data_IF_373958245033
#
_entry.id   IF_373958245033
#
_cell.length_a   1.000
_cell.length_b   1.000
_cell.length_c   1.000
_cell.angle_alpha   90.00
_cell.angle_beta   90.00
_cell.angle_gamma   90.00
#
_symmetry.space_group_name_H-M   'P 1'
#
loop_
_entity.id
_entity.type
_entity.pdbx_description
1 polymer ?
#
# COMPACT_ATOMS: atom_id res chain seq x y z
N UNK A 1 -14.87 19.65 -28.79
CA UNK A 1 -14.18 20.82 -28.29
C UNK A 1 -15.16 21.57 -27.71
N UNK A 2 -15.15 21.80 -25.87
CA UNK A 2 -16.25 22.70 -25.54
C UNK A 2 -15.90 24.28 -25.83
N UNK A 3 -16.79 25.06 -26.34
CA UNK A 3 -16.92 25.95 -26.60
C UNK A 3 -16.78 27.47 -25.19
N UNK A 4 -15.85 27.90 -25.07
CA UNK A 4 -15.17 28.17 -24.11
C UNK A 4 -14.26 28.12 -23.18
N UNK A 5 -12.95 26.74 -23.38
CA UNK A 5 -12.44 26.37 -22.43
C UNK A 5 -10.93 26.88 -23.16
N UNK A 6 -10.46 28.07 -22.19
CA UNK A 6 -9.08 28.26 -22.29
C UNK A 6 -7.91 27.64 -21.78
N UNK A 7 -7.78 26.42 -22.71
CA UNK A 7 -6.17 25.44 -22.41
C UNK A 7 -5.56 26.53 -22.46
N UNK A 8 -4.70 25.84 -21.07
CA UNK A 8 -3.50 27.01 -20.80
C UNK A 8 -2.30 25.38 -21.25
N UNK A 9 -1.11 25.81 -22.22
CA UNK A 9 -0.29 24.77 -22.20
C UNK A 9 0.51 24.26 -20.92
N UNK A 10 0.37 25.33 -20.43
CA UNK A 10 1.22 24.38 -18.56
C UNK A 10 0.41 23.36 -18.11
N UNK A 11 -1.05 23.52 -18.24
CA UNK A 11 -2.04 22.62 -17.53
C UNK A 11 -1.68 21.10 -18.08
N UNK A 12 -2.01 21.10 -19.94
CA UNK A 12 -1.47 20.04 -20.60
C UNK A 12 -0.09 19.47 -20.62
N UNK A 13 0.49 19.94 -20.49
CA UNK A 13 1.99 19.71 -20.41
C UNK A 13 2.11 18.79 -18.84
N UNK A 14 1.60 19.96 -17.74
CA UNK A 14 1.77 18.86 -16.95
C UNK A 14 0.91 17.28 -16.64
N UNK A 15 -0.02 17.55 -17.40
CA UNK A 15 -1.17 16.49 -17.29
C UNK A 15 -0.35 15.37 -18.52
N UNK A 16 -0.10 15.46 -19.37
CA UNK A 16 0.63 14.69 -19.88
C UNK A 16 1.83 13.74 -19.36
N UNK A 17 3.13 14.48 -18.58
CA UNK A 17 3.73 14.21 -17.74
C UNK A 17 3.40 13.47 -16.89
N UNK A 18 2.68 13.89 -16.33
CA UNK A 18 1.90 12.68 -15.04
C UNK A 18 1.63 11.48 -15.69
N UNK A 19 0.40 11.24 -16.73
CA UNK A 19 0.03 10.26 -17.61
C UNK A 19 1.34 9.34 -17.75
N UNK A 20 2.03 10.19 -19.02
CA UNK A 20 3.36 9.30 -19.28
C UNK A 20 4.76 9.28 -18.49
N UNK A 21 3.87 9.44 -17.46
CA UNK A 21 5.41 9.02 -16.20
C UNK A 21 6.15 7.84 -16.31
N UNK A 22 5.79 6.63 -16.77
CA UNK A 22 6.27 5.68 -17.31
C UNK A 22 6.94 5.30 -18.07
N UNK A 23 7.02 6.25 -19.38
CA UNK A 23 7.99 6.53 -20.19
C UNK A 23 9.44 7.31 -19.62
N UNK A 24 9.28 8.25 -18.83
CA UNK A 24 10.61 8.58 -18.09
C UNK A 24 11.10 7.90 -16.56
N UNK A 25 10.44 6.84 -16.77
CA UNK A 25 10.98 5.91 -15.08
C UNK A 25 11.99 5.32 -15.05
N UNK A 26 12.82 5.33 -14.46
CA UNK A 26 14.56 4.54 -14.38
C UNK A 26 14.28 3.90 -12.87
N UNK A 27 14.89 2.30 -13.64
CA UNK A 27 15.25 1.64 -12.09
C UNK A 27 17.06 2.07 -11.85
N UNK A 28 16.67 3.29 -10.77
CA UNK A 28 18.03 3.74 -10.13
C UNK A 28 18.10 3.13 -9.01
N UNK A 29 18.88 3.41 -7.80
CA UNK A 29 18.97 2.30 -6.65
C UNK A 29 18.11 3.11 -5.83
N UNK A 30 18.22 4.10 -5.86
CA UNK A 30 16.57 4.84 -4.91
C UNK A 30 15.49 3.89 -4.94
N UNK A 31 14.93 4.13 -6.62
CA UNK A 31 13.19 3.85 -6.89
C UNK A 31 13.31 2.62 -6.45
N UNK A 32 14.49 1.32 -6.97
CA UNK A 32 14.44 0.00 -6.37
C UNK A 32 14.13 -0.59 -5.29
N UNK A 33 14.96 0.58 -4.37
CA UNK A 33 14.86 0.48 -2.61
C UNK A 33 13.58 0.71 -2.32
N UNK A 34 12.48 1.56 -2.90
CA UNK A 34 11.91 2.05 -2.65
C UNK A 34 10.35 0.51 -3.22
N UNK A 35 10.30 0.54 -4.38
CA UNK A 35 9.67 -0.48 -5.00
C UNK A 35 9.57 -1.91 -4.11
N UNK A 36 11.23 -2.38 -3.55
CA UNK A 36 10.86 -3.60 -2.99
C UNK A 36 10.46 -3.47 -1.43
N UNK A 37 11.08 -2.28 -1.03
CA UNK A 37 10.29 -2.12 0.59
C UNK A 37 8.74 -1.84 0.63
N UNK A 38 8.32 -1.22 -0.26
CA UNK A 38 6.63 -0.94 -0.22
C UNK A 38 5.90 -2.20 -1.46
N UNK A 39 6.51 -2.40 -2.21
CA UNK A 39 6.28 -3.82 -3.35
C UNK A 39 6.01 -5.08 -2.61
N UNK A 40 7.42 -5.65 -1.52
CA UNK A 40 7.43 -6.47 -1.34
C UNK A 40 7.47 -6.53 -0.28
N UNK A 41 8.35 -5.51 0.94
CA UNK A 41 8.66 -6.43 2.22
C UNK A 41 7.45 -5.83 3.11
N UNK A 42 6.85 -4.81 3.23
CA UNK A 42 5.50 -4.58 3.74
C UNK A 42 4.61 -5.60 3.64
N UNK A 43 3.69 -5.68 2.35
CA UNK A 43 2.87 -6.90 2.34
C UNK A 43 3.77 -8.65 2.55
N UNK A 44 4.72 -8.74 2.41
CA UNK A 44 5.11 -10.00 2.95
C UNK A 44 5.21 -9.99 4.85
N UNK A 45 5.81 -8.30 5.47
CA UNK A 45 5.66 -8.56 6.92
C UNK A 45 4.95 -8.67 6.97
N UNK A 46 3.19 -7.48 6.71
CA UNK A 46 2.03 -8.01 7.20
C UNK A 46 1.69 -8.77 7.15
N UNK A 47 1.48 -9.48 5.88
CA UNK A 47 1.25 -11.31 5.64
C UNK A 47 1.78 -11.80 7.22
N UNK A 48 3.00 -12.30 7.30
CA UNK A 48 3.21 -13.34 8.42
C UNK A 48 3.03 -12.90 9.52
N UNK A 49 2.93 -11.42 9.91
CA UNK A 49 1.79 -10.97 11.28
C UNK A 49 0.48 -11.33 10.99
N UNK A 50 0.02 -11.20 10.21
CA UNK A 50 -1.61 -11.22 10.09
C UNK A 50 -1.56 -12.75 10.35
N UNK A 51 -1.10 -13.96 9.40
CA UNK A 51 -0.90 -15.77 9.95
C UNK A 51 -0.53 -15.63 11.26
N UNK A 52 0.47 -15.22 11.69
CA UNK A 52 0.65 -15.33 13.03
C UNK A 52 0.02 -14.94 14.12
N UNK A 53 -1.21 -13.72 14.08
CA UNK A 53 -1.81 -12.82 14.77
C UNK A 53 -3.11 -14.10 14.62
N UNK A 54 -3.65 -14.57 13.35
CA UNK A 54 -4.81 -14.79 13.22
C UNK A 54 -5.68 -16.06 13.98
N UNK A 55 -6.57 -15.62 15.06
CA UNK A 55 -7.25 -16.10 15.78
C UNK A 55 -6.64 -16.90 17.15
N UNK A 56 -5.40 -15.62 17.20
CA UNK A 56 -4.29 -15.79 18.38
C UNK A 56 -5.16 -15.35 19.77
N UNK A 57 -5.98 -14.00 19.49
CA UNK A 57 -6.62 -13.54 20.30
C UNK A 57 -8.04 -13.96 20.30
N UNK A 58 -8.62 -14.01 21.52
CA UNK A 58 -10.40 -14.04 20.92
C UNK A 58 -10.90 -12.80 22.61
N UNK A 59 -11.33 -11.73 22.35
CA UNK A 59 -11.55 -10.86 22.86
C UNK A 59 -13.00 -10.86 24.25
N UNK A 60 -13.51 -11.79 23.21
CA UNK A 60 -15.49 -12.21 23.17
C UNK A 60 -15.40 -12.39 25.35
N UNK A 61 -15.44 -11.71 25.74
CA UNK A 61 -16.00 -11.88 27.72
C UNK A 61 -14.84 -11.93 28.12
N UNK A 62 -13.47 -12.27 27.44
CA UNK A 62 -12.34 -12.43 28.05
C UNK A 62 -12.24 -11.14 29.14
N UNK A 63 -12.18 -11.52 30.54
CA UNK A 63 -11.35 -10.58 31.99
C UNK A 63 -10.29 -10.84 32.47
N UNK A 64 -9.85 -11.81 31.75
CA UNK A 64 -8.37 -12.57 32.63
C UNK A 64 -7.43 -12.95 31.38
N UNK A 65 -5.96 -12.87 30.98
CA UNK A 65 -4.84 -12.83 29.92
C UNK A 65 -5.63 -14.48 30.11
N UNK A 66 -5.91 -15.25 30.52
CA UNK A 66 -6.23 -16.74 30.11
C UNK A 66 -7.56 -17.04 29.46
N UNK A 67 -8.54 -15.90 29.42
CA UNK A 67 -9.55 -15.89 28.50
C UNK A 67 -9.50 -15.67 27.06
N UNK A 68 -8.30 -14.64 27.22
CA UNK A 68 -7.38 -14.13 25.79
C UNK A 68 -7.24 -15.20 24.78
N UNK A 69 -6.78 -16.04 25.01
CA UNK A 69 -6.23 -17.24 24.57
C UNK A 69 -7.08 -18.27 24.11
N UNK A 70 -7.66 -18.57 22.76
CA UNK A 70 -8.65 -19.45 22.76
C UNK A 70 -8.27 -20.93 22.80
N UNK A 71 -8.91 -22.18 23.51
CA UNK A 71 -8.41 -23.30 24.17
C UNK A 71 -8.43 -24.12 22.90
N UNK A 72 -7.34 -24.50 22.76
CA UNK A 72 -7.66 -25.79 20.97
C UNK A 72 -8.84 -27.00 21.30
N UNK A 73 -9.89 -26.73 20.79
CA UNK A 73 -10.88 -27.90 20.43
C UNK A 73 -10.25 -28.95 19.62
#
# INVERSE_FOLDING_TARGET
MAEGLKVDPAIERWANLRENTHLYFKWNQRNVRRSLFWGIAIPVGLTILSYGTDRKWDFAAAQTAQDLTPEKK
#
